data_IF_677938637891
#
_entry.id   IF_677938637891
#
_cell.length_a   1.000
_cell.length_b   1.000
_cell.length_c   1.000
_cell.angle_alpha   90.00
_cell.angle_beta   90.00
_cell.angle_gamma   90.00
#
_symmetry.space_group_name_H-M   'P 1'
#
loop_
_entity.id
_entity.type
_entity.pdbx_description
1 polymer ?
#
# COMPACT_ATOMS: atom_id res chain seq x y z
N UNK A 1 1.03 -0.16 -17.66
CA UNK A 1 0.85 -0.03 -16.36
C UNK A 1 0.89 1.45 -15.33
N UNK A 2 0.51 2.22 -15.34
CA UNK A 2 0.43 3.61 -14.37
C UNK A 2 0.09 3.52 -13.23
N UNK A 3 1.08 4.23 -12.35
CA UNK A 3 0.60 4.16 -10.70
C UNK A 3 0.46 5.54 -10.54
N UNK A 4 -0.48 5.95 -9.94
CA UNK A 4 -0.43 7.80 -9.52
C UNK A 4 -1.12 7.29 -8.66
N UNK A 5 -0.74 8.74 -7.43
CA UNK A 5 -0.98 8.77 -5.90
C UNK A 5 -2.02 9.56 -5.99
N UNK A 6 -3.12 9.42 -5.14
CA UNK A 6 -4.05 10.28 -4.65
C UNK A 6 -3.56 11.77 -3.80
N UNK A 7 -3.90 12.81 -3.54
CA UNK A 7 -3.51 14.42 -2.69
C UNK A 7 -3.42 13.37 -1.48
N UNK A 8 -4.45 12.36 -1.37
CA UNK A 8 -4.36 11.58 0.32
C UNK A 8 -3.13 10.54 0.76
N UNK A 9 -2.81 10.15 -0.54
CA UNK A 9 -1.72 9.18 -0.38
C UNK A 9 -0.67 9.54 -0.60
N UNK A 10 -0.51 10.96 -1.04
CA UNK A 10 1.11 11.56 -1.49
C UNK A 10 1.56 12.95 -0.73
N UNK A 11 0.44 13.75 0.07
CA UNK A 11 1.27 15.13 1.08
C UNK A 11 1.88 14.78 2.26
N UNK A 12 1.48 14.25 3.09
CA UNK A 12 2.09 13.56 4.50
C UNK A 12 2.74 12.28 4.78
N UNK A 13 1.92 11.25 4.23
CA UNK A 13 2.25 9.36 4.12
C UNK A 13 3.89 9.31 4.24
N UNK A 14 4.11 9.68 2.91
CA UNK A 14 5.66 9.49 2.26
C UNK A 14 6.42 9.98 3.37
N UNK A 15 6.28 11.01 4.19
CA UNK A 15 7.17 11.83 4.55
C UNK A 15 7.14 11.27 6.20
N UNK A 16 6.54 10.58 7.00
CA UNK A 16 5.78 9.84 7.86
C UNK A 16 6.41 8.75 7.92
N UNK A 17 6.15 7.88 6.77
CA UNK A 17 7.28 6.67 6.92
C UNK A 17 8.99 7.00 6.94
N UNK A 18 9.53 7.80 6.27
CA UNK A 18 10.79 8.31 6.71
C UNK A 18 11.18 8.89 7.97
N UNK A 19 10.34 9.24 8.94
CA UNK A 19 10.33 9.38 10.50
C UNK A 19 10.35 8.09 11.26
N UNK A 20 9.90 7.16 10.65
CA UNK A 20 10.04 6.03 11.97
C UNK A 20 10.49 4.74 11.34
N UNK A 21 12.55 4.96 10.44
CA UNK A 21 13.00 3.91 9.75
C UNK A 21 11.95 3.40 8.64
N UNK A 22 11.37 3.65 8.12
CA UNK A 22 10.37 2.76 7.06
C UNK A 22 11.12 3.00 5.96
N UNK A 23 12.13 2.47 5.12
CA UNK A 23 12.15 2.94 3.46
C UNK A 23 11.37 3.00 2.94
N UNK A 24 9.35 3.18 2.80
CA UNK A 24 8.52 2.78 1.99
C UNK A 24 8.33 3.54 1.10
N UNK A 25 9.40 3.67 0.64
CA UNK A 25 9.51 4.82 -0.99
C UNK A 25 8.40 3.95 -2.08
N UNK A 26 8.24 5.30 -3.12
CA UNK A 26 7.28 4.86 -3.75
C UNK A 26 7.22 3.40 -4.69
N UNK A 27 9.01 2.81 -4.78
CA UNK A 27 9.61 1.78 -5.41
C UNK A 27 8.79 0.66 -4.41
N UNK A 28 9.23 0.49 -3.19
CA UNK A 28 8.33 -0.39 -2.19
C UNK A 28 6.88 -0.32 -2.60
N UNK A 29 6.21 0.78 -2.45
CA UNK A 29 4.66 0.87 -2.55
C UNK A 29 3.96 -0.42 -3.92
N UNK A 30 4.63 0.62 -5.11
CA UNK A 30 5.07 -0.45 -6.51
C UNK A 30 5.47 -2.08 -5.86
N UNK A 31 6.09 -2.17 -5.62
CA UNK A 31 6.43 -3.85 -5.29
C UNK A 31 5.20 -4.45 -4.54
N UNK A 32 4.31 -3.94 -3.20
CA UNK A 32 3.60 -4.30 -2.56
C UNK A 32 2.34 -4.46 -3.32
N UNK A 33 2.38 -3.80 -4.39
CA UNK A 33 0.90 -3.66 -5.69
C UNK A 33 1.22 -4.76 -6.60
N UNK A 34 2.81 -4.93 -6.96
CA UNK A 34 3.12 -5.82 -8.38
C UNK A 34 2.71 -7.18 -7.77
N UNK A 35 3.60 -7.22 -6.46
CA UNK A 35 3.79 -8.83 -5.52
C UNK A 35 3.80 -8.64 -3.89
N UNK A 36 2.62 -8.73 -3.97
CA UNK A 36 1.98 -8.73 -2.88
C UNK A 36 1.99 -10.04 -1.52
N UNK A 37 2.68 -9.69 -0.40
CA UNK A 37 2.35 -11.44 0.04
C UNK A 37 0.75 -11.74 0.28
N UNK A 38 -0.11 -10.96 0.64
CA UNK A 38 -1.48 -10.84 0.83
C UNK A 38 -2.13 -10.09 -0.04
N UNK A 39 -3.58 -10.83 -0.66
CA UNK A 39 -3.85 -9.34 -1.75
C UNK A 39 -5.76 -9.77 -1.16
N UNK A 40 -6.73 -8.60 -0.73
CA UNK A 40 -8.06 -8.69 -0.75
C UNK A 40 -8.38 -7.94 -1.44
N UNK A 41 -9.63 -7.98 -2.68
CA UNK A 41 -10.11 -7.50 -3.19
C UNK A 41 -12.18 -7.85 -2.76
N UNK A 42 -12.11 -8.44 -1.59
CA UNK A 42 -13.26 -8.30 -1.50
C UNK A 42 -14.09 -7.67 -0.42
N UNK A 43 -13.37 -7.15 1.01
CA UNK A 43 -13.70 -6.29 2.08
C UNK A 43 -14.29 -4.95 1.99
N UNK A 44 -13.52 -4.16 0.91
CA UNK A 44 -13.60 -3.06 0.47
C UNK A 44 -14.08 -2.64 -0.84
N UNK A 45 -15.19 -3.60 -2.29
CA UNK A 45 -14.93 -3.63 -2.86
C UNK A 45 -15.85 -1.94 -3.42
N UNK A 46 -15.29 -1.45 -4.83
CA UNK A 46 -14.17 -2.29 -5.70
C UNK A 46 -12.48 -2.06 -5.69
N UNK A 47 -12.12 -1.32 -4.58
CA UNK A 47 -10.95 -1.63 -4.04
C UNK A 47 -10.40 -2.44 -3.61
N UNK A 48 -9.25 -2.42 -3.98
CA UNK A 48 -7.55 -4.13 -3.76
C UNK A 48 -7.10 -2.87 -2.43
N UNK A 49 -6.59 -4.59 -1.56
CA UNK A 49 -6.18 -3.94 -0.73
C UNK A 49 -4.78 -5.16 -0.62
N UNK A 50 -3.53 -4.89 -1.17
CA UNK A 50 -2.19 -5.54 -1.14
C UNK A 50 -1.60 -5.09 -0.04
N UNK A 51 -0.88 -6.28 0.36
CA UNK A 51 -0.32 -6.07 1.88
C UNK A 51 0.93 -7.22 1.62
N UNK A 52 2.18 -6.33 1.99
CA UNK A 52 3.60 -6.93 2.23
C UNK A 52 4.11 -6.69 3.56
N UNK A 53 4.83 -7.88 3.81
CA UNK A 53 6.01 -7.53 5.10
C UNK A 53 7.19 -6.40 4.88
N UNK A 54 6.65 -5.77 6.18
CA UNK A 54 8.02 -4.56 6.40
C UNK A 54 9.32 -5.28 6.78
N UNK A 55 8.71 -5.51 8.20
CA UNK A 55 9.87 -6.61 9.34
C UNK A 55 9.01 -7.61 9.55
N UNK A 56 9.54 -7.77 10.71
CA UNK A 56 9.25 -9.22 11.91
C UNK A 56 7.45 -8.66 12.24
N UNK A 57 7.62 -7.52 12.73
CA UNK A 57 6.17 -7.60 13.08
C UNK A 57 5.02 -6.29 12.16
N UNK A 58 5.46 -5.97 11.22
CA UNK A 58 4.88 -4.72 10.39
C UNK A 58 4.62 -5.21 9.43
N UNK A 59 3.68 -5.12 8.56
CA UNK A 59 3.31 -4.93 6.91
C UNK A 59 2.83 -3.26 6.67
N UNK A 60 3.12 -3.49 5.47
CA UNK A 60 2.92 -2.48 4.97
C UNK A 60 1.26 -2.59 3.99
N UNK A 61 0.16 -1.93 4.25
CA UNK A 61 -1.22 -1.85 3.54
C UNK A 61 -0.99 -1.06 2.48
N UNK A 62 -1.50 -1.47 1.16
CA UNK A 62 -2.19 -0.61 0.10
C UNK A 62 -3.38 -0.53 -0.34
N UNK A 63 -4.08 0.43 -0.23
CA UNK A 63 -5.34 0.39 -0.92
C UNK A 63 -5.33 1.19 -2.29
N UNK A 64 -5.86 0.58 -3.27
CA UNK A 64 -5.80 1.22 -4.64
C UNK A 64 -6.85 0.41 -5.47
N UNK A 65 -6.91 1.12 -6.88
CA UNK A 65 -8.57 0.81 -7.48
C UNK A 65 -7.34 0.52 -8.85
N UNK A 66 -7.97 -0.01 -9.65
CA UNK A 66 -7.43 -0.12 -10.86
C UNK A 66 -8.74 -0.35 -12.22
N UNK A 67 -8.28 0.59 -12.91
CA UNK A 67 -9.70 1.33 -13.71
C UNK A 67 -8.68 1.16 -14.83
N UNK A 68 -8.88 1.15 -16.14
CA UNK A 68 -8.22 1.47 -17.27
C UNK A 68 -6.53 1.49 -17.59
N UNK A 69 -6.18 0.38 -17.20
CA UNK A 69 -4.52 -0.24 -16.84
C UNK A 69 -3.83 1.37 -15.90
N UNK A 70 -5.09 2.16 -14.96
CA UNK A 70 -4.13 2.90 -13.98
C UNK A 70 -4.51 2.24 -12.81
N UNK A 71 -3.37 2.09 -11.83
CA UNK A 71 -3.34 2.04 -10.49
C UNK A 71 -3.48 3.45 -9.96
N UNK A 72 -4.88 3.50 -8.98
CA UNK A 72 -4.70 4.86 -8.35
C UNK A 72 -4.92 4.09 -6.87
N UNK A 73 -3.80 4.79 -5.97
CA UNK A 73 -3.14 4.51 -4.79
C UNK A 73 -3.71 5.46 -4.04
N UNK A 74 -5.28 5.23 -3.28
CA UNK A 74 -5.66 5.56 -2.48
C UNK A 74 -5.31 6.65 -0.76
N UNK A 75 -4.77 5.34 -0.40
CA UNK A 75 -3.71 5.20 0.57
C UNK A 75 -2.90 3.91 1.25
N UNK A 76 -2.00 4.18 1.87
CA UNK A 76 -1.19 3.54 2.24
C UNK A 76 -0.78 3.28 3.88
N UNK A 77 -0.69 2.30 4.98
CA UNK A 77 -0.37 2.69 5.96
C UNK A 77 -0.07 1.20 6.72
N UNK A 78 1.06 1.53 7.71
CA UNK A 78 1.66 -0.07 8.14
C UNK A 78 0.69 -0.68 9.50
N UNK A 79 0.78 -1.81 9.54
CA UNK A 79 -0.07 -2.63 10.15
C UNK A 79 0.26 -3.73 11.10
N UNK A 80 0.32 -4.22 12.59
CA UNK A 80 0.87 -5.14 13.37
C UNK A 80 0.23 -6.50 12.29
N UNK A 81 1.52 -7.75 11.94
CA UNK A 81 1.50 -8.59 11.77
C UNK A 81 0.16 -9.64 12.54
N UNK A 82 -0.31 -10.57 11.95
CA UNK A 82 -1.39 -11.48 12.35
C UNK A 82 -3.05 -10.37 12.87
N UNK A 83 -2.90 -9.36 12.45
CA UNK A 83 -4.25 -8.47 12.51
C UNK A 83 -5.62 -8.58 11.47
N UNK A 84 -4.87 -8.76 9.86
CA UNK A 84 -5.45 -8.57 9.16
C UNK A 84 -5.24 -9.90 8.06
N UNK A 85 -4.01 -11.22 8.29
CA UNK A 85 -4.00 -11.92 7.83
C UNK A 85 -2.86 -12.29 8.68
#
# INVERSE_FOLDING_TARGET
MKIVFTKHASVDKVAMLKKHNFTANKAFIKEVIEKPDHEDKESDFPKIIASKSMDSKHVLRVVYKLEDDIITVITFYPAPKGRYY
#
